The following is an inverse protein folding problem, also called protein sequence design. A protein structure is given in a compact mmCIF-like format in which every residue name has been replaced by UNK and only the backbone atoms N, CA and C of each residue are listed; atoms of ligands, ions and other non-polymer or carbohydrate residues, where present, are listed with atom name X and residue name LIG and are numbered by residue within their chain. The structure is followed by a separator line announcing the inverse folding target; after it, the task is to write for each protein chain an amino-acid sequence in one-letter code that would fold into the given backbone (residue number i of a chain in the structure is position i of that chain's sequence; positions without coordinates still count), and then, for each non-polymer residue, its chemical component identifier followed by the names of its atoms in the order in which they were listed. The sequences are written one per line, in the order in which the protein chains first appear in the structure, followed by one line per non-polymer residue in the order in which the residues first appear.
data_IF_274747281465
#
_entry.id   IF_274747281465
#
_cell.length_a   1.000
_cell.length_b   1.000
_cell.length_c   1.000
_cell.angle_alpha   90.00
_cell.angle_beta   90.00
_cell.angle_gamma   90.00
#
_symmetry.space_group_name_H-M   'P 1'
#
loop_
_entity.id
_entity.type
_entity.pdbx_description
1 polymer ?
#
# COMPACT_ATOMS: atom_id res chain seq x y z
N UNK A 1 -35.09 74.46 23.87
CA UNK A 1 -35.42 73.32 23.60
C UNK A 1 -35.16 72.76 21.79
N UNK A 2 -34.27 71.80 21.93
CA UNK A 2 -33.89 70.24 22.21
C UNK A 2 -35.07 69.74 21.28
N UNK A 3 -34.88 68.94 19.91
CA UNK A 3 -34.73 67.71 20.07
C UNK A 3 -34.24 67.32 18.55
N UNK A 4 -33.24 66.82 18.13
CA UNK A 4 -32.94 65.74 16.68
C UNK A 4 -32.88 64.53 16.94
N UNK A 5 -33.86 63.73 16.24
CA UNK A 5 -34.08 62.80 16.28
C UNK A 5 -33.42 61.66 15.62
N UNK A 6 -32.43 60.94 16.17
CA UNK A 6 -31.59 60.00 15.53
C UNK A 6 -32.13 59.06 15.78
N UNK A 7 -32.60 58.27 13.84
CA UNK A 7 -32.90 56.92 13.37
C UNK A 7 -32.04 55.80 13.87
N UNK A 8 -31.87 55.24 14.69
CA UNK A 8 -30.57 54.01 14.22
C UNK A 8 -31.21 53.08 13.28
N UNK A 9 -31.06 52.92 12.36
CA UNK A 9 -31.10 51.23 11.72
C UNK A 9 -29.88 50.77 11.79
N UNK A 10 -30.56 49.44 12.83
CA UNK A 10 -30.24 48.25 12.87
C UNK A 10 -30.19 47.36 11.66
N UNK A 11 -29.14 47.13 11.03
CA UNK A 11 -28.68 46.31 10.05
C UNK A 11 -28.63 44.88 10.95
N UNK A 12 -29.44 44.37 10.58
CA UNK A 12 -29.47 42.50 11.17
C UNK A 12 -28.80 41.99 9.84
N UNK A 13 -27.90 41.58 9.98
CA UNK A 13 -26.90 40.73 9.40
C UNK A 13 -27.33 39.27 10.03
N UNK A 14 -28.25 38.83 8.85
CA UNK A 14 -28.71 37.10 9.26
C UNK A 14 -27.48 36.19 8.42
N UNK A 15 -26.99 35.91 9.35
CA UNK A 15 -25.80 34.77 9.09
C UNK A 15 -26.68 33.32 8.65
N UNK A 16 -26.67 33.36 7.11
CA UNK A 16 -26.84 32.33 6.36
C UNK A 16 -25.60 30.85 6.46
N UNK A 17 -26.00 30.26 7.76
CA UNK A 17 -25.35 29.32 7.66
C UNK A 17 -25.98 28.18 6.74
N UNK A 18 -25.64 28.44 5.25
CA UNK A 18 -25.43 27.73 4.24
C UNK A 18 -24.90 26.14 4.71
N UNK A 19 -25.78 25.13 4.92
CA UNK A 19 -24.61 23.79 5.45
C UNK A 19 -24.49 23.59 4.18
N UNK A 20 -22.33 23.07 4.40
CA UNK A 20 -22.22 22.82 2.92
C UNK A 20 -22.34 21.26 2.96
N UNK A 21 -23.57 21.03 1.78
CA UNK A 21 -23.49 19.58 1.77
C UNK A 21 -22.64 19.34 0.77
N UNK A 22 -21.35 19.27 1.11
CA UNK A 22 -20.08 17.98 0.56
C UNK A 22 -20.81 17.11 0.38
N UNK A 23 -21.34 16.91 -1.13
CA UNK A 23 -21.28 15.75 -1.72
C UNK A 23 -20.30 14.80 -2.15
N UNK A 24 -20.25 13.60 -1.26
CA UNK A 24 -19.27 12.61 -2.17
C UNK A 24 -18.62 12.88 -3.22
N UNK A 25 -17.98 13.56 -3.97
CA UNK A 25 -17.50 13.62 -5.34
C UNK A 25 -17.66 12.74 -5.63
N UNK A 26 -18.52 11.75 -6.78
CA UNK A 26 -18.91 11.22 -7.81
C UNK A 26 -18.25 11.14 -8.88
N UNK A 27 -16.76 11.86 -8.71
CA UNK A 27 -15.87 12.06 -10.03
C UNK A 27 -14.79 11.47 -10.26
N UNK A 28 -14.56 10.48 -8.51
CA UNK A 28 -13.42 9.94 -8.79
C UNK A 28 -13.22 8.93 -9.99
N UNK A 29 -11.94 8.53 -10.55
CA UNK A 29 -11.29 8.28 -11.68
C UNK A 29 -11.84 6.64 -11.38
N UNK A 30 -12.34 6.27 -12.38
CA UNK A 30 -12.25 4.10 -11.78
C UNK A 30 -10.74 3.77 -12.42
N UNK A 31 -10.34 4.94 -13.29
CA UNK A 31 -9.01 4.07 -13.64
C UNK A 31 -7.99 5.55 -13.85
N UNK A 32 -6.86 5.10 -13.77
CA UNK A 32 -6.20 6.14 -14.23
C UNK A 32 -5.05 6.03 -15.45
N UNK A 33 -5.02 6.12 -16.64
CA UNK A 33 -3.98 6.28 -17.89
C UNK A 33 -2.68 5.45 -17.32
N UNK A 34 -2.26 5.11 -18.20
CA UNK A 34 -0.41 4.94 -17.25
C UNK A 34 0.45 6.00 -17.55
N UNK A 35 -0.06 6.80 -18.17
CA UNK A 35 0.74 8.42 -18.76
C UNK A 35 0.23 9.15 -17.68
N UNK A 36 -1.24 9.41 -17.52
CA UNK A 36 -1.84 10.15 -16.23
C UNK A 36 -0.97 9.78 -15.25
N UNK A 37 -0.93 8.39 -14.74
CA UNK A 37 -0.47 7.57 -13.54
C UNK A 37 1.19 8.11 -13.29
N UNK A 38 1.55 7.76 -14.41
CA UNK A 38 3.37 8.04 -13.83
C UNK A 38 3.90 9.69 -14.18
N UNK A 39 2.53 10.86 -14.86
CA UNK A 39 2.45 12.25 -14.51
C UNK A 39 2.11 12.47 -13.02
N UNK A 40 1.45 11.55 -12.41
CA UNK A 40 1.57 11.66 -10.94
C UNK A 40 2.44 11.45 -10.42
N UNK A 41 2.99 10.08 -10.46
CA UNK A 41 4.32 9.84 -9.66
C UNK A 41 5.23 10.86 -9.52
N UNK A 42 5.54 11.27 -10.65
CA UNK A 42 6.74 11.74 -11.03
C UNK A 42 6.28 13.71 -10.68
N UNK A 43 5.24 14.24 -11.21
CA UNK A 43 4.92 15.39 -10.94
C UNK A 43 4.77 15.73 -9.74
N UNK A 44 4.25 14.49 -8.81
CA UNK A 44 4.10 14.91 -7.19
C UNK A 44 5.25 14.94 -6.54
N UNK A 45 6.04 14.23 -6.88
CA UNK A 45 7.77 14.33 -5.56
C UNK A 45 8.56 15.00 -5.84
N UNK A 46 9.20 15.36 -4.96
CA UNK A 46 10.00 16.24 -4.70
C UNK A 46 11.43 15.47 -4.49
N UNK A 47 12.64 16.25 -4.38
CA UNK A 47 13.80 15.24 -4.39
C UNK A 47 13.87 14.74 -3.28
N UNK A 48 14.51 13.49 -3.59
CA UNK A 48 14.48 12.46 -2.37
C UNK A 48 15.37 12.78 -1.30
N UNK A 49 14.63 12.96 0.15
CA UNK A 49 15.48 12.21 1.63
C UNK A 49 16.09 11.27 1.71
N UNK A 50 16.46 10.85 2.67
CA UNK A 50 17.27 10.21 3.30
C UNK A 50 16.49 9.55 4.99
N UNK A 51 16.33 7.94 4.62
CA UNK A 51 15.35 7.56 6.22
C UNK A 51 16.47 6.58 6.26
N UNK A 52 16.75 5.97 7.58
CA UNK A 52 17.85 4.85 8.14
C UNK A 52 17.15 3.68 8.48
N UNK A 53 15.68 3.34 7.93
CA UNK A 53 14.97 2.38 7.62
C UNK A 53 14.73 2.12 5.94
N UNK A 54 14.86 1.01 5.48
CA UNK A 54 14.97 0.96 4.09
C UNK A 54 13.68 0.32 3.93
N UNK A 55 13.42 -0.83 4.08
CA UNK A 55 11.73 -1.37 3.70
C UNK A 55 10.95 -1.98 4.49
N UNK A 56 9.93 -2.23 4.65
CA UNK A 56 8.20 -2.96 5.12
C UNK A 56 8.42 -2.17 6.18
N UNK A 57 7.16 -2.53 6.84
CA UNK A 57 6.28 -1.95 8.43
C UNK A 57 7.10 -2.77 9.25
N UNK A 58 6.81 -2.01 10.39
CA UNK A 58 7.00 -2.58 11.76
C UNK A 58 5.85 -2.55 12.40
N UNK A 59 4.81 -2.17 12.40
CA UNK A 59 3.42 -1.74 12.58
C UNK A 59 3.16 -2.93 12.26
N UNK A 60 2.90 -4.00 13.62
CA UNK A 60 1.99 -5.11 14.28
C UNK A 60 0.81 -4.86 14.31
N UNK A 61 0.45 -3.88 14.67
CA UNK A 61 -0.61 -2.81 15.56
C UNK A 61 -1.75 -3.15 14.63
N UNK A 62 -1.61 -2.52 13.30
CA UNK A 62 -2.69 -1.92 12.65
C UNK A 62 -3.54 -3.26 12.63
N UNK A 63 -3.34 -4.23 12.95
CA UNK A 63 -4.59 -5.54 13.19
C UNK A 63 -6.01 -4.74 13.91
N UNK A 64 -5.13 -4.34 15.10
CA UNK A 64 -6.30 -4.27 16.05
C UNK A 64 -6.82 -2.69 16.35
N UNK A 65 -6.29 -1.62 14.82
CA UNK A 65 -6.61 -0.75 14.56
C UNK A 65 -7.83 -0.78 13.84
N UNK A 66 -7.95 -1.48 12.45
CA UNK A 66 -8.59 -1.89 11.71
C UNK A 66 -10.62 -1.52 12.15
N UNK A 67 -10.72 -2.85 13.13
CA UNK A 67 -12.11 -2.91 13.48
C UNK A 67 -12.86 -1.36 13.82
N UNK A 68 -12.11 0.01 14.25
CA UNK A 68 -12.35 0.89 14.71
C UNK A 68 -12.65 2.21 13.69
N UNK A 69 -11.36 1.89 12.73
CA UNK A 69 -11.23 2.66 11.70
C UNK A 69 -12.35 2.13 10.88
N UNK A 70 -12.98 0.92 10.93
CA UNK A 70 -13.98 0.33 9.58
C UNK A 70 -15.25 1.18 10.50
N UNK A 71 -15.82 1.47 11.75
CA UNK A 71 -16.64 1.87 12.07
C UNK A 71 -17.17 3.31 12.02
N UNK A 72 -16.06 4.01 11.34
CA UNK A 72 -15.66 5.83 11.44
C UNK A 72 -15.79 5.60 9.70
N UNK A 73 -15.47 5.21 9.05
CA UNK A 73 -14.98 5.08 7.82
C UNK A 73 -15.87 5.00 6.55
N UNK A 74 -17.16 5.37 6.07
CA UNK A 74 -17.36 5.08 4.71
C UNK A 74 -16.67 4.61 3.22
N UNK A 75 -16.78 3.42 2.78
CA UNK A 75 -16.37 2.80 1.58
C UNK A 75 -15.77 4.31 0.21
N UNK A 76 -14.94 3.58 -0.27
CA UNK A 76 -15.15 4.75 -1.74
C UNK A 76 -14.60 6.00 -1.75
N UNK A 77 -14.14 6.56 -0.70
CA UNK A 77 -13.30 7.82 -0.20
C UNK A 77 -12.05 7.24 -1.01
N UNK A 78 -11.11 8.59 -0.45
CA UNK A 78 -9.78 8.77 -0.90
C UNK A 78 -9.07 8.49 0.56
N UNK A 79 -7.88 7.71 0.54
CA UNK A 79 -6.54 6.73 1.34
C UNK A 79 -5.41 7.84 1.15
N UNK A 80 -4.89 8.22 2.24
CA UNK A 80 -3.70 8.89 1.88
C UNK A 80 -2.57 8.09 3.42
N UNK A 81 -1.28 7.86 2.96
CA UNK A 81 -0.93 6.84 3.70
C UNK A 81 0.56 7.33 3.88
N UNK A 82 1.52 7.04 4.47
CA UNK A 82 2.83 6.93 4.32
C UNK A 82 3.48 5.53 4.89
N UNK A 83 4.26 5.23 3.91
CA UNK A 83 5.39 4.41 4.22
C UNK A 83 5.39 2.88 3.24
N UNK A 84 5.70 2.22 3.40
CA UNK A 84 5.40 0.58 2.36
C UNK A 84 3.92 0.02 2.35
N UNK A 85 4.11 -1.42 2.82
CA UNK A 85 2.90 -2.16 2.72
C UNK A 85 1.90 -2.27 3.84
N UNK A 86 2.18 -1.97 4.71
CA UNK A 86 1.35 -1.25 5.70
C UNK A 86 -0.01 -0.44 5.24
N UNK A 87 -0.09 -0.40 4.27
CA UNK A 87 -1.16 0.82 3.77
C UNK A 87 -2.11 -0.01 3.08
N UNK A 88 -1.98 -1.23 2.66
CA UNK A 88 -2.37 -2.32 1.97
C UNK A 88 -3.23 -2.96 2.48
N UNK A 89 -3.13 -3.28 3.76
CA UNK A 89 -4.05 -3.69 4.67
C UNK A 89 -5.15 -2.52 5.37
N UNK A 90 -4.95 -1.28 5.45
CA UNK A 90 -5.78 -0.09 5.47
C UNK A 90 -6.83 0.30 4.24
N UNK A 91 -5.87 -0.41 3.23
CA UNK A 91 -6.77 -0.10 1.32
C UNK A 91 -7.68 -1.27 1.38
N UNK A 92 -7.52 -2.38 1.98
CA UNK A 92 -8.38 -3.69 1.73
C UNK A 92 -8.92 -3.56 2.88
N UNK A 93 -8.98 -2.89 4.12
CA UNK A 93 -10.10 -3.02 5.29
C UNK A 93 -11.25 -1.62 4.97
N UNK A 94 -10.51 -0.50 4.19
CA UNK A 94 -11.54 0.71 4.01
C UNK A 94 -11.82 0.64 2.73
N UNK A 95 -11.52 0.35 1.65
CA UNK A 95 -11.75 -0.13 0.18
C UNK A 95 -12.32 1.40 -0.22
N UNK A 96 -11.32 2.17 -0.27
CA UNK A 96 -11.05 3.64 -0.82
C UNK A 96 -11.25 3.24 -2.36
N UNK A 97 -11.63 4.55 -3.41
CA UNK A 97 -11.55 4.77 -4.83
C UNK A 97 -10.41 4.72 -5.25
N UNK A 98 -9.36 5.14 -4.49
CA UNK A 98 -7.81 5.72 -5.03
C UNK A 98 -7.41 6.08 -3.77
N UNK A 99 -6.29 5.43 -4.15
CA UNK A 99 -5.25 5.66 -2.46
C UNK A 99 -3.84 6.49 -3.22
N UNK A 100 -3.49 7.57 -2.10
CA UNK A 100 -2.37 8.18 -2.09
C UNK A 100 -1.28 7.34 -1.25
N UNK A 101 -0.07 6.99 -1.60
CA UNK A 101 1.35 6.82 -0.08
C UNK A 101 2.51 7.59 -0.41
N UNK A 102 2.61 8.22 0.58
CA UNK A 102 3.41 9.61 0.80
C UNK A 102 4.64 8.71 1.01
N UNK A 103 5.97 8.91 1.13
CA UNK A 103 7.21 9.09 1.56
C UNK A 103 8.13 9.91 0.77
N UNK A 104 9.16 10.12 1.77
CA UNK A 104 10.37 10.86 1.60
C UNK A 104 11.51 10.33 0.82
N UNK A 105 11.43 8.53 0.61
CA UNK A 105 12.38 8.33 0.17
C UNK A 105 12.02 7.91 -1.48
N UNK A 106 12.83 7.82 -2.03
CA UNK A 106 12.49 7.77 -3.92
C UNK A 106 12.24 5.73 -3.61
N UNK A 107 13.18 5.33 -2.54
CA UNK A 107 13.56 3.74 -2.52
C UNK A 107 11.99 3.10 -2.25
N UNK A 108 11.31 4.04 -1.65
CA UNK A 108 9.87 3.37 -1.28
C UNK A 108 8.96 3.50 -2.28
N UNK A 109 9.22 4.45 -3.31
CA UNK A 109 8.36 4.81 -4.60
C UNK A 109 8.67 3.35 -5.43
N UNK A 110 9.71 3.28 -5.47
CA UNK A 110 10.30 2.38 -6.07
C UNK A 110 10.17 0.75 -6.12
N UNK A 111 10.14 0.78 -4.28
CA UNK A 111 9.12 -0.77 -3.72
C UNK A 111 7.85 -0.90 -3.96
N UNK A 112 7.02 0.26 -3.67
CA UNK A 112 5.38 0.14 -4.39
C UNK A 112 5.16 -0.13 -5.48
N UNK A 113 6.54 0.55 -6.68
CA UNK A 113 6.02 -0.31 -7.97
C UNK A 113 6.87 -1.98 -8.17
N UNK A 114 7.26 -2.47 -7.78
CA UNK A 114 7.53 -3.75 -7.19
C UNK A 114 6.18 -3.96 -6.98
N UNK A 115 5.71 -3.94 -5.53
CA UNK A 115 4.59 -4.46 -5.24
C UNK A 115 3.29 -4.61 -6.07
N UNK A 116 3.00 -3.36 -7.04
CA UNK A 116 2.25 -3.18 -7.95
C UNK A 116 2.39 -3.90 -9.15
N UNK A 117 3.70 -4.38 -9.60
CA UNK A 117 4.08 -5.25 -10.77
C UNK A 117 3.94 -6.89 -10.27
N UNK A 118 4.04 -7.09 -9.06
CA UNK A 118 3.64 -8.31 -8.17
C UNK A 118 2.38 -8.59 -8.26
N UNK A 119 1.20 -7.57 -7.57
CA UNK A 119 0.18 -7.44 -7.66
C UNK A 119 -0.30 -8.07 -8.75
N UNK A 120 0.00 -7.38 -10.10
CA UNK A 120 -0.58 -7.24 -11.18
C UNK A 120 -0.72 -8.86 -12.34
N UNK A 121 0.66 -9.22 -11.47
CA UNK A 121 1.46 -10.48 -12.35
C UNK A 121 0.91 -11.43 -11.72
N UNK A 122 0.03 -11.56 -10.34
CA UNK A 122 0.09 -12.64 -9.69
C UNK A 122 -1.62 -12.81 -9.63
N UNK A 123 -2.29 -14.33 -10.05
CA UNK A 123 -3.24 -14.25 -10.22
C UNK A 123 -3.97 -14.43 -8.62
N UNK A 124 -3.37 -15.32 -7.81
CA UNK A 124 -4.00 -15.38 -5.89
C UNK A 124 -2.93 -14.80 -5.60
N UNK A 125 -2.92 -14.85 -3.94
CA UNK A 125 -2.42 -14.51 -2.95
C UNK A 125 -1.10 -15.46 -3.14
N UNK A 126 -1.49 -16.68 -3.46
CA UNK A 126 -0.41 -17.93 -3.36
C UNK A 126 0.80 -17.62 -4.18
N UNK A 127 0.06 -17.05 -5.22
CA UNK A 127 1.72 -16.46 -6.39
C UNK A 127 2.12 -15.75 -6.39
N UNK A 128 1.12 -14.09 -5.49
CA UNK A 128 2.07 -13.24 -4.82
C UNK A 128 3.30 -13.71 -4.13
N UNK A 129 3.01 -14.48 -2.95
CA UNK A 129 3.75 -15.00 -1.78
C UNK A 129 4.82 -15.53 -2.77
N UNK A 130 4.60 -16.27 -3.47
CA UNK A 130 5.85 -16.72 -4.44
C UNK A 130 6.82 -15.81 -5.52
N UNK A 131 6.12 -14.91 -5.79
CA UNK A 131 6.85 -13.56 -7.08
C UNK A 131 7.44 -12.87 -6.00
N UNK A 132 6.88 -12.32 -4.60
CA UNK A 132 7.34 -11.34 -3.44
C UNK A 132 8.93 -12.01 -3.58
N UNK A 133 9.07 -13.07 -2.91
CA UNK A 133 10.07 -13.73 -2.41
C UNK A 133 10.93 -14.91 -3.20
N UNK A 134 10.45 -14.74 -4.30
CA UNK A 134 10.90 -15.85 -5.49
C UNK A 134 11.39 -17.04 -4.96
N UNK A 135 10.26 -17.71 -4.61
CA UNK A 135 10.32 -19.33 -3.63
C UNK A 135 9.01 -19.98 -4.80
N UNK A 136 9.24 -21.25 -4.55
CA UNK A 136 8.62 -22.16 -5.54
C UNK A 136 7.50 -22.02 -4.69
N UNK A 137 5.97 -22.35 -5.03
CA UNK A 137 4.59 -22.20 -4.64
C UNK A 137 4.54 -23.76 -3.76
N UNK A 138 4.42 -24.03 -2.68
CA UNK A 138 4.53 -24.92 -1.81
C UNK A 138 3.05 -26.07 -2.37
N UNK A 139 3.23 -26.83 -2.75
CA UNK A 139 1.66 -27.95 -2.66
C UNK A 139 0.96 -28.09 -1.51
N UNK A 140 -0.47 -28.01 -1.75
CA UNK A 140 -1.65 -28.12 -0.93
C UNK A 140 -2.34 -26.42 -0.24
N UNK A 141 -1.75 -25.38 -1.02
CA UNK A 141 -2.21 -24.29 -1.01
C UNK A 141 -3.02 -23.67 -1.82
N UNK A 142 -4.42 -22.95 -1.49
CA UNK A 142 -5.34 -22.76 -2.00
C UNK A 142 -5.58 -21.33 -1.63
N UNK A 143 -6.86 -20.93 -2.59
CA UNK A 143 -7.74 -19.45 -2.48
C UNK A 143 -7.86 -19.32 -0.71
N UNK A 144 -8.08 -20.96 -0.51
CA UNK A 144 -8.36 -20.82 1.13
C UNK A 144 -8.16 -20.83 2.13
N UNK A 145 -6.69 -21.36 1.92
CA UNK A 145 -5.45 -21.54 2.82
C UNK A 145 -5.38 -20.50 4.01
N UNK A 146 -5.67 -20.66 5.23
CA UNK A 146 -5.06 -19.26 5.76
C UNK A 146 -4.36 -18.55 6.22
N UNK A 147 -4.13 -17.23 6.10
CA UNK A 147 -2.48 -16.58 6.45
C UNK A 147 -1.47 -16.93 7.14
N UNK A 148 -1.87 -17.56 8.24
CA UNK A 148 -1.05 -18.82 8.82
C UNK A 148 -0.76 -19.60 8.43
N UNK A 149 -1.39 -20.39 7.66
CA UNK A 149 -1.00 -21.62 6.61
C UNK A 149 0.10 -21.36 5.34
N UNK A 150 -0.26 -20.38 4.84
CA UNK A 150 0.25 -19.66 3.94
C UNK A 150 1.55 -19.45 3.84
N UNK A 151 2.37 -18.65 5.24
CA UNK A 151 3.05 -18.35 5.60
C UNK A 151 4.16 -19.36 6.44
N UNK A 152 3.72 -20.50 6.94
CA UNK A 152 4.23 -21.72 7.45
C UNK A 152 4.81 -22.54 6.39
N UNK A 153 3.70 -22.38 5.17
CA UNK A 153 4.35 -23.46 3.87
C UNK A 153 5.45 -23.16 3.48
N UNK A 154 5.27 -21.18 3.27
CA UNK A 154 6.67 -20.82 2.43
C UNK A 154 7.99 -20.27 3.17
N UNK A 155 7.79 -20.27 4.46
CA UNK A 155 8.76 -20.56 5.53
C UNK A 155 9.72 -21.60 5.35
N UNK A 156 9.38 -22.42 4.74
CA UNK A 156 9.94 -24.06 4.65
C UNK A 156 10.61 -24.06 3.25
N UNK A 157 9.94 -23.45 2.18
CA UNK A 157 10.31 -22.93 0.88
C UNK A 157 11.90 -22.39 0.78
N UNK A 158 12.89 -22.66 0.16
CA UNK A 158 14.17 -21.97 0.15
C UNK A 158 14.06 -21.09 -0.98
N UNK A 159 14.67 -19.79 -1.26
CA UNK A 159 14.65 -18.89 -2.33
C UNK A 159 15.13 -19.65 -3.55
N UNK A 160 14.48 -19.37 -4.95
CA UNK A 160 14.90 -19.87 -5.55
C UNK A 160 16.23 -19.03 -6.60
N UNK A 161 17.09 -18.58 -6.92
CA UNK A 161 17.80 -17.77 -7.41
C UNK A 161 17.54 -18.11 -9.01
N UNK A 162 16.71 -18.45 -9.95
CA UNK A 162 15.88 -19.27 -11.04
C UNK A 162 14.73 -18.01 -11.47
N UNK A 163 13.97 -18.55 -10.51
CA UNK A 163 12.84 -17.61 -9.90
C UNK A 163 13.38 -16.24 -9.64
N UNK A 164 13.96 -16.18 -8.96
CA UNK A 164 14.40 -14.68 -8.67
C UNK A 164 15.05 -13.66 -9.95
N UNK A 165 15.68 -14.36 -10.79
CA UNK A 165 16.15 -13.56 -12.44
C UNK A 165 15.22 -13.63 -13.19
N UNK A 166 14.47 -14.39 -12.78
CA UNK A 166 13.09 -14.96 -13.87
C UNK A 166 12.09 -14.09 -13.27
N UNK A 167 11.68 -13.56 -12.19
CA UNK A 167 10.59 -12.60 -11.92
C UNK A 167 10.77 -10.75 -11.82
N UNK A 168 12.95 -11.14 -11.41
CA UNK A 168 12.93 -9.74 -11.74
C UNK A 168 13.31 -8.94 -13.09
N UNK A 169 13.33 -10.02 -14.06
CA UNK A 169 13.49 -9.25 -15.72
C UNK A 169 11.39 -9.22 -15.95
N UNK A 170 10.85 -10.18 -15.13
CA UNK A 170 9.38 -9.64 -15.45
C UNK A 170 8.53 -8.22 -15.17
N UNK A 171 9.02 -8.06 -13.50
CA UNK A 171 9.23 -6.91 -12.86
C UNK A 171 9.52 -5.44 -13.93
N UNK A 172 10.41 -5.63 -14.54
CA UNK A 172 10.90 -4.65 -15.20
C UNK A 172 10.15 -4.55 -16.10
N UNK A 173 10.08 -5.78 -16.94
CA UNK A 173 9.60 -5.58 -18.13
C UNK A 173 8.10 -5.08 -18.25
N UNK A 174 7.03 -5.54 -17.10
CA UNK A 174 6.00 -4.92 -16.90
C UNK A 174 6.39 -3.08 -16.61
N UNK A 175 6.84 -3.05 -15.46
CA UNK A 175 6.36 -1.17 -15.59
C UNK A 175 7.83 -0.57 -16.66
N UNK A 176 8.47 -0.83 -17.40
CA UNK A 176 9.11 -0.43 -18.29
C UNK A 176 8.63 -0.92 -19.61
N UNK A 177 7.97 -1.91 -20.41
CA UNK A 177 7.91 -1.94 -21.21
C UNK A 177 6.56 -1.87 -21.65
N UNK A 178 5.58 -2.86 -20.49
CA UNK A 178 3.76 -2.64 -21.08
C UNK A 178 3.65 -1.15 -20.25
N UNK A 179 3.58 -1.14 -19.19
CA UNK A 179 3.13 0.16 -18.62
C UNK A 179 3.94 1.61 -18.98
N UNK A 180 5.73 1.55 -19.63
CA UNK A 180 5.95 2.65 -19.86
C UNK A 180 6.25 3.37 -19.30
N UNK A 181 6.48 3.28 -17.81
CA UNK A 181 6.82 4.38 -16.90
C UNK A 181 8.24 4.41 -16.99
N UNK A 182 8.79 5.30 -17.03
CA UNK A 182 10.28 6.24 -17.68
C UNK A 182 11.57 6.07 -16.22
N UNK A 183 11.39 4.96 -15.96
CA UNK A 183 12.24 4.52 -15.05
C UNK A 183 14.03 5.06 -15.43
N UNK A 184 14.43 5.73 -14.86
CA UNK A 184 15.93 6.17 -15.09
C UNK A 184 16.73 4.85 -14.99
N UNK A 185 18.12 4.41 -15.40
CA UNK A 185 18.99 3.56 -15.28
C UNK A 185 19.11 3.09 -13.59
N UNK A 186 19.37 4.01 -12.88
CA UNK A 186 19.68 4.49 -11.44
C UNK A 186 18.00 3.55 -11.03
N UNK A 187 16.80 4.47 -11.21
CA UNK A 187 15.94 3.94 -10.56
C UNK A 187 16.07 2.19 -10.75
N UNK A 188 16.12 1.81 -11.69
CA UNK A 188 16.08 -0.02 -12.59
C UNK A 188 17.31 -0.35 -11.81
N UNK A 189 18.65 0.18 -11.22
CA UNK A 189 19.47 -0.67 -10.24
C UNK A 189 18.71 -0.79 -8.88
N UNK A 190 18.10 0.37 -8.72
CA UNK A 190 17.43 0.23 -7.31
C UNK A 190 16.21 -1.03 -6.91
N UNK A 191 15.71 -0.92 -7.79
CA UNK A 191 14.23 -2.20 -8.39
C UNK A 191 15.38 -3.29 -8.26
N UNK A 192 16.10 -3.44 -8.69
CA UNK A 192 17.54 -4.41 -8.71
C UNK A 192 17.83 -4.87 -7.15
N UNK A 193 18.33 -3.83 -6.25
CA UNK A 193 18.11 -3.52 -5.41
C UNK A 193 16.78 -4.03 -4.07
N UNK A 194 16.11 -3.33 -3.99
CA UNK A 194 15.05 -3.36 -3.63
C UNK A 194 14.27 -5.27 -3.33
N UNK A 195 14.17 -5.60 -4.68
CA UNK A 195 13.76 -6.84 -4.59
C UNK A 195 14.64 -8.00 -4.53
N UNK A 196 16.00 -7.68 -4.74
CA UNK A 196 16.90 -8.58 -4.01
C UNK A 196 17.02 -8.70 -2.21
N UNK A 197 16.75 -7.53 -2.07
CA UNK A 197 16.45 -7.72 -0.20
C UNK A 197 15.01 -8.54 0.01
N UNK A 198 13.80 -8.56 -0.63
CA UNK A 198 12.71 -9.16 -0.56
C UNK A 198 13.35 -10.45 -0.81
N UNK A 199 14.17 -11.47 -1.80
CA UNK A 199 14.76 -12.26 -1.80
C UNK A 199 15.33 -12.91 -0.78
N UNK A 200 16.32 -12.19 -0.25
CA UNK A 200 17.44 -12.69 1.00
C UNK A 200 16.84 -12.99 2.13
N UNK A 201 15.52 -12.05 2.69
CA UNK A 201 14.78 -11.77 3.87
C UNK A 201 14.02 -13.14 3.94
N UNK A 202 13.37 -13.37 2.60
CA UNK A 202 11.73 -14.01 2.43
C UNK A 202 10.76 -13.59 3.35
N UNK A 203 9.87 -14.51 3.69
CA UNK A 203 8.45 -14.24 4.13
C UNK A 203 9.34 -14.05 5.70
N UNK A 204 10.13 -14.94 6.33
CA UNK A 204 10.00 -15.31 7.89
C UNK A 204 11.48 -15.13 8.80
N UNK A 205 12.69 -14.17 7.63
CA UNK A 205 13.48 -13.36 8.67
C UNK A 205 13.13 -11.78 8.87
N UNK A 206 13.59 -11.57 10.21
CA UNK A 206 13.22 -9.97 10.69
C UNK A 206 13.87 -9.83 9.94
N UNK A 207 13.47 -8.06 9.34
CA UNK A 207 14.40 -7.00 8.23
C UNK A 207 15.52 -6.88 9.18
N UNK A 208 16.51 -6.43 8.50
CA UNK A 208 17.69 -6.23 9.58
C UNK A 208 17.97 -4.63 9.50
N UNK A 209 17.06 -4.53 10.91
CA UNK A 209 17.09 -3.42 11.29
C UNK A 209 18.47 -3.70 12.42
N UNK A 210 19.29 -3.03 12.21
CA UNK A 210 20.76 -2.93 13.38
C UNK A 210 19.89 -2.94 14.36
N UNK A 211 20.14 -3.13 15.59
CA UNK A 211 20.11 -3.53 17.07
C UNK A 211 20.04 -1.79 17.32
N UNK A 212 18.37 -1.47 17.69
CA UNK A 212 17.57 -0.73 18.23
C UNK A 212 16.99 -1.58 19.54
N UNK A 213 17.83 -0.95 21.00
CA UNK A 213 16.93 -2.18 22.12
C UNK A 213 15.80 -2.19 22.30
N UNK A 214 15.17 -3.32 22.77
CA UNK A 214 13.86 -4.05 23.04
C UNK A 214 12.32 -3.37 21.83
N UNK A 215 12.49 -3.27 20.99
CA UNK A 215 12.16 -3.73 19.57
C UNK A 215 12.52 -4.75 18.78
N UNK A 216 11.85 -6.04 18.76
CA UNK A 216 12.62 -7.08 18.04
C UNK A 216 11.31 -6.57 16.52
N UNK A 217 12.01 -5.66 15.36
CA UNK A 217 11.61 -5.54 14.19
C UNK A 217 10.74 -7.41 14.54
N UNK A 218 9.54 -7.30 13.56
CA UNK A 218 9.02 -8.53 13.10
C UNK A 218 9.34 -9.04 11.72
N UNK A 219 9.33 -9.97 11.43
CA UNK A 219 8.98 -10.44 9.43
C UNK A 219 8.17 -10.11 9.32
N UNK A 220 8.39 -10.24 7.42
CA UNK A 220 6.84 -9.91 6.74
C UNK A 220 5.48 -10.88 7.42
N UNK A 221 6.24 -12.44 7.40
CA UNK A 221 5.17 -13.28 7.87
C UNK A 221 4.41 -12.86 9.24
N UNK A 222 4.80 -12.29 10.35
CA UNK A 222 4.60 -11.35 11.44
C UNK A 222 3.69 -10.37 11.34
N UNK A 223 3.54 -9.85 10.46
CA UNK A 223 2.36 -8.07 9.88
C UNK A 223 1.74 -8.96 9.26
N UNK A 224 1.78 -10.12 8.25
CA UNK A 224 1.16 -10.22 7.63
C UNK A 224 -0.31 -11.42 8.64
N UNK A 225 0.62 -11.95 9.08
CA UNK A 225 -0.31 -13.00 10.41
C UNK A 225 -0.66 -12.58 11.29
N UNK A 226 -0.47 -11.05 11.91
CA UNK A 226 -0.87 -10.33 12.73
C UNK A 226 -2.63 -10.38 12.91
N UNK A 227 -3.28 -10.45 14.60
CA UNK A 227 -4.47 -10.33 14.62
C UNK A 227 -5.33 -9.01 15.66
N UNK A 228 -6.77 -8.90 15.12
CA UNK A 228 -7.30 -7.66 15.77
C UNK A 228 -7.09 -8.51 17.30
N UNK A 229 -7.65 -8.06 18.03
CA UNK A 229 -8.59 -8.24 19.90
C UNK A 229 -9.50 -9.34 19.98
N UNK A 230 -9.92 -9.87 18.85
CA UNK A 230 -10.93 -10.67 18.31
C UNK A 230 -10.40 -11.55 17.81
N UNK A 231 -8.96 -12.12 17.52
CA UNK A 231 -8.15 -12.58 16.90
C UNK A 231 -8.16 -13.03 15.50
N UNK A 232 -8.54 -12.29 14.81
CA UNK A 232 -9.22 -12.44 13.21
C UNK A 232 -8.04 -11.61 12.85
N UNK A 233 -7.30 -12.47 11.21
CA UNK A 233 -6.20 -11.67 11.09
C UNK A 233 -6.92 -10.48 9.94
N UNK A 234 -6.14 -9.66 9.57
CA UNK A 234 -6.40 -8.36 9.34
C UNK A 234 -5.74 -7.71 8.33
N UNK A 235 -4.26 -8.63 7.68
CA UNK A 235 -3.77 -7.93 6.39
C UNK A 235 -4.29 -8.28 5.37
N UNK A 236 -3.86 -7.84 4.64
CA UNK A 236 -3.95 -7.66 2.73
C UNK A 236 -4.33 -9.32 2.44
N UNK A 237 -3.09 -9.97 2.70
CA UNK A 237 -3.00 -11.48 2.26
C UNK A 237 -3.83 -12.61 3.16
N UNK A 238 -5.05 -11.51 4.24
CA UNK A 238 -5.40 -12.54 5.51
C UNK A 238 -6.70 -13.46 4.65
N UNK A 239 -7.10 -12.96 3.61
CA UNK A 239 -8.27 -13.93 2.23
C UNK A 239 -7.51 -13.66 0.41
N UNK A 240 -8.44 -13.95 0.18
CA UNK A 240 -8.82 -13.81 -1.23
C UNK A 240 -9.15 -12.52 -1.73
N UNK A 241 -10.45 -12.40 -1.40
CA UNK A 241 -11.19 -10.77 -1.38
C UNK A 241 -10.37 -9.78 -1.28
N UNK A 242 -9.67 -10.03 0.13
CA UNK A 242 -8.59 -7.91 0.48
C UNK A 242 -7.34 -8.39 -0.93
N UNK A 243 -6.69 -9.21 -1.49
CA UNK A 243 -6.16 -9.61 -2.39
C UNK A 243 -6.41 -9.14 -3.37
N UNK A 244 -7.85 -9.62 -4.26
CA UNK A 244 -8.29 -9.31 -5.61
C UNK A 244 -8.94 -8.04 -5.31
N UNK A 245 -9.05 -7.46 -4.04
CA UNK A 245 -9.50 -6.02 -4.31
C UNK A 245 -8.33 -5.33 -4.58
N UNK A 246 -7.32 -5.38 -3.72
CA UNK A 246 -5.87 -4.21 -3.94
C UNK A 246 -5.35 -4.71 -5.58
N UNK A 247 -5.44 -6.21 -6.04
CA UNK A 247 -4.70 -6.69 -6.96
C UNK A 247 -5.81 -5.66 -8.31
N UNK A 248 -7.06 -5.37 -8.52
CA UNK A 248 -7.78 -4.57 -9.27
C UNK A 248 -7.25 -3.09 -8.97
N UNK A 249 -7.47 -2.76 -7.90
CA UNK A 249 -6.93 -1.25 -7.77
C UNK A 249 -5.43 -0.38 -8.79
N UNK A 250 -4.31 -1.88 -8.32
CA UNK A 250 -3.42 -1.67 -8.49
C UNK A 250 -3.26 -1.94 -10.32
N UNK A 251 -4.22 -2.61 -10.90
CA UNK A 251 -4.14 -2.42 -12.21
C UNK A 251 -5.08 -1.54 -12.85
N UNK A 252 -5.93 -0.89 -12.27
CA UNK A 252 -6.08 0.33 -12.71
C UNK A 252 -5.74 1.45 -12.72
N UNK A 253 -4.36 1.24 -11.52
CA UNK A 253 -3.63 2.71 -11.63
C UNK A 253 -3.89 3.54 -10.27
N UNK A 254 -4.83 2.53 -9.26
CA UNK A 254 -5.66 3.74 -8.21
C UNK A 254 -4.99 3.72 -7.58
N UNK A 255 -3.42 3.06 -6.68
CA UNK A 255 -2.64 3.27 -5.83
C UNK A 255 -1.27 4.25 -6.43
N UNK A 256 -1.45 5.82 -5.66
CA UNK A 256 -0.42 6.40 -6.65
C UNK A 256 0.88 6.24 -5.46
N UNK A 257 2.15 5.69 -5.46
CA UNK A 257 2.76 5.97 -4.36
C UNK A 257 4.04 7.57 -5.26
#
# INVERSE_FOLDING_TARGET
MRRSSYGFIAIAVALLFIPLSLKPADTLPLQIPDVAFWRMVTGFSEEAGSFRFQYMSNEREFAALIPELKKSTKPGGVYLGVGPEQNFSYIAALRPRIAFIFDIRRENMLEHLIYKAVFEMSPTRVEFVSRLFSRRTPAGLSDKSTVSELFQAFGRVPGDAQLFTQNLEAIKDLLVKNRRFLLTSQDQSEVDGVYRTFFNAGPGFPYPGRNFGAFFGGSYADLMTARDDDGEPRSYLAGEDSFQFLRDIERRNLIVP
#
